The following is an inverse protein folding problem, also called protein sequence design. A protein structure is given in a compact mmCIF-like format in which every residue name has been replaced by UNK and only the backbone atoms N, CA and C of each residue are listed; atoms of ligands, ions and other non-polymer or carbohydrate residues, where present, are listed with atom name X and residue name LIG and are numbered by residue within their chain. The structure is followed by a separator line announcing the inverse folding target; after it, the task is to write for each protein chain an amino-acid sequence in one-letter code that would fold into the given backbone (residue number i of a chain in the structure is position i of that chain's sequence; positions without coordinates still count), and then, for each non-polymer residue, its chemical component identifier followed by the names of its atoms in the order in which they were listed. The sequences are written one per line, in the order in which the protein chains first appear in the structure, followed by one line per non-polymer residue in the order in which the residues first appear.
data_IF_894005682444
#
_entry.id   IF_894005682444
#
_cell.length_a   1.000
_cell.length_b   1.000
_cell.length_c   1.000
_cell.angle_alpha   90.00
_cell.angle_beta   90.00
_cell.angle_gamma   90.00
#
_symmetry.space_group_name_H-M   'P 1'
#
loop_
_entity.id
_entity.type
_entity.pdbx_description
1 polymer ?
#
# COMPACT_ATOMS: atom_id res chain seq x y z
N UNK A 1 -4.33 -14.27 4.04
CA UNK A 1 -5.40 -13.12 3.36
C UNK A 1 -6.91 -13.74 3.05
N UNK A 2 -8.13 -13.43 3.33
CA UNK A 2 -8.88 -14.38 2.42
C UNK A 2 -9.23 -13.79 0.95
N UNK A 3 -7.97 -14.83 -0.23
CA UNK A 3 -8.32 -14.22 -1.13
C UNK A 3 -9.68 -14.51 -1.96
N UNK A 4 -10.39 -15.31 -1.92
CA UNK A 4 -11.42 -15.63 -2.02
C UNK A 4 -12.33 -13.99 -1.73
N UNK A 5 -12.44 -13.39 -0.21
CA UNK A 5 -12.98 -12.35 -0.13
C UNK A 5 -12.50 -11.17 -1.07
N UNK A 6 -11.20 -10.84 -1.52
CA UNK A 6 -10.72 -9.72 -1.74
C UNK A 6 -11.28 -9.79 -3.78
N UNK A 7 -11.13 -11.12 -4.16
CA UNK A 7 -11.58 -11.09 -5.53
C UNK A 7 -13.12 -11.06 -5.45
N UNK A 8 -13.67 -11.14 -4.61
CA UNK A 8 -15.48 -11.02 -4.80
C UNK A 8 -15.52 -9.96 -4.32
N UNK A 9 -14.38 -9.00 -3.78
CA UNK A 9 -14.79 -7.96 -3.55
C UNK A 9 -14.71 -7.03 -5.14
N UNK A 10 -13.54 -7.37 -5.80
CA UNK A 10 -13.28 -6.78 -7.12
C UNK A 10 -14.59 -6.96 -8.19
N UNK A 11 -14.49 -8.50 -8.33
CA UNK A 11 -15.95 -8.75 -8.89
C UNK A 11 -17.34 -7.96 -8.81
N UNK A 12 -17.79 -8.13 -7.27
CA UNK A 12 -18.94 -7.11 -7.28
C UNK A 12 -18.79 -5.51 -7.04
N UNK A 13 -17.79 -5.17 -7.54
CA UNK A 13 -17.29 -3.84 -7.83
C UNK A 13 -17.43 -3.44 -6.27
N UNK A 14 -17.23 -4.09 -5.28
CA UNK A 14 -17.21 -3.21 -4.02
C UNK A 14 -16.11 -2.56 -3.70
N UNK A 15 -15.73 -1.65 -4.36
CA UNK A 15 -14.10 -0.85 -4.21
C UNK A 15 -14.16 0.44 -3.61
N UNK A 16 -14.76 1.02 -2.56
CA UNK A 16 -15.15 1.98 -1.56
C UNK A 16 -14.10 2.24 -0.73
N UNK A 17 -12.55 1.80 -0.97
CA UNK A 17 -11.27 2.39 -0.33
C UNK A 17 -10.52 2.76 -1.62
N UNK A 18 -10.93 2.83 -3.10
CA UNK A 18 -10.51 3.17 -3.95
C UNK A 18 -10.62 4.83 -3.93
N UNK A 19 -9.68 5.52 -4.35
CA UNK A 19 -9.84 7.27 -4.53
C UNK A 19 -9.80 7.40 -5.65
N UNK A 20 -10.35 8.34 -6.58
CA UNK A 20 -9.68 8.78 -7.72
C UNK A 20 -9.16 9.50 -8.03
N UNK A 21 -8.66 10.25 -7.07
CA UNK A 21 -7.65 11.46 -6.57
C UNK A 21 -6.43 10.72 -6.04
N UNK A 22 -5.30 11.18 -6.24
CA UNK A 22 -3.82 11.26 -5.49
C UNK A 22 -4.05 11.48 -4.12
N UNK A 23 -3.75 10.57 -3.16
CA UNK A 23 -3.68 10.49 -1.64
C UNK A 23 -2.77 11.95 -1.31
N UNK A 24 -3.85 13.41 -0.59
CA UNK A 24 -3.19 14.32 -0.58
C UNK A 24 -1.56 14.11 0.52
N UNK A 25 -1.41 13.43 1.27
CA UNK A 25 0.04 12.81 2.36
C UNK A 25 0.19 12.25 2.02
N UNK A 26 0.26 11.52 0.36
CA UNK A 26 1.79 10.94 -0.57
C UNK A 26 2.24 12.57 -1.12
N UNK A 27 1.81 13.29 -1.53
CA UNK A 27 1.72 14.44 -2.55
C UNK A 27 3.19 15.41 -1.30
N UNK A 28 2.25 15.46 0.10
CA UNK A 28 2.84 16.44 0.58
C UNK A 28 3.78 15.89 1.28
N UNK A 29 4.30 14.68 1.52
CA UNK A 29 5.48 13.88 2.31
C UNK A 29 6.39 13.47 1.94
N UNK A 30 5.86 12.83 0.55
CA UNK A 30 6.57 12.07 -0.07
C UNK A 30 8.36 12.71 -0.62
N UNK A 31 8.21 13.90 -1.37
CA UNK A 31 9.12 14.95 -1.99
C UNK A 31 10.56 14.82 -0.44
N UNK A 32 9.52 14.47 0.56
CA UNK A 32 10.87 14.59 1.93
C UNK A 32 11.63 13.41 2.52
N UNK A 33 11.03 12.45 1.80
CA UNK A 33 11.48 10.91 2.42
C UNK A 33 13.25 10.80 1.26
N UNK A 34 13.69 11.89 0.89
CA UNK A 34 15.16 11.63 0.15
C UNK A 34 15.37 10.83 -0.62
N UNK A 35 14.47 9.90 -1.71
CA UNK A 35 14.27 9.49 -2.09
C UNK A 35 15.20 9.92 -3.53
N UNK A 36 16.53 9.41 -4.46
CA UNK A 36 16.28 9.81 -5.55
C UNK A 36 15.62 9.62 -6.98
N UNK A 37 15.13 9.96 -8.01
CA UNK A 37 14.34 10.00 -9.29
C UNK A 37 15.31 8.70 -9.59
N UNK A 38 14.49 7.90 -10.30
CA UNK A 38 14.52 6.30 -11.03
C UNK A 38 14.95 5.38 -9.83
N UNK A 39 14.62 5.11 -8.49
CA UNK A 39 14.78 4.24 -7.31
C UNK A 39 12.99 3.87 -7.96
N UNK A 40 13.38 2.01 -7.40
CA UNK A 40 12.39 1.32 -7.68
C UNK A 40 11.44 0.98 -6.16
N UNK A 41 9.96 1.55 -6.32
CA UNK A 41 9.23 2.28 -5.14
C UNK A 41 7.85 0.34 -5.61
N UNK A 42 8.13 -0.23 -4.63
CA UNK A 42 6.74 -0.85 -4.47
C UNK A 42 5.84 -0.28 -3.29
N UNK A 43 4.70 -0.92 -4.36
CA UNK A 43 3.19 -0.76 -3.79
C UNK A 43 2.43 -1.93 -3.52
N UNK A 44 2.83 -2.28 -2.33
CA UNK A 44 1.92 -3.55 -1.71
C UNK A 44 0.72 -3.35 -1.64
N UNK A 45 -0.04 -4.47 -1.87
CA UNK A 45 -1.89 -4.19 -2.15
C UNK A 45 -2.90 -3.43 -3.11
N UNK A 46 -1.82 -3.23 -4.34
CA UNK A 46 -1.88 -1.66 -5.25
C UNK A 46 -3.23 -1.48 -5.44
N UNK A 47 -4.43 -2.56 -5.39
CA UNK A 47 -5.39 -2.28 -6.44
C UNK A 47 -4.81 -1.38 -7.42
N UNK A 48 -5.96 -0.89 -7.70
CA UNK A 48 -6.10 0.24 -9.03
C UNK A 48 -5.54 1.48 -8.71
N UNK A 49 -4.71 1.77 -7.69
CA UNK A 49 -4.29 3.33 -6.98
C UNK A 49 -4.06 4.12 -7.63
N UNK A 50 -4.44 5.18 -7.73
CA UNK A 50 -3.85 6.60 -9.11
C UNK A 50 -2.61 6.74 -8.45
N UNK A 51 -2.13 6.60 -6.89
CA UNK A 51 -0.74 7.15 -6.70
C UNK A 51 0.41 6.75 -7.22
N UNK A 52 0.20 5.25 -7.21
CA UNK A 52 1.22 4.59 -8.48
C UNK A 52 1.77 5.55 -9.93
N UNK A 53 0.46 5.90 -10.17
CA UNK A 53 0.94 7.01 -11.42
C UNK A 53 1.86 8.31 -11.33
N UNK A 54 1.13 8.92 -10.33
CA UNK A 54 2.47 10.21 -9.81
C UNK A 54 2.85 9.97 -8.78
N UNK A 55 3.23 8.54 -8.54
CA UNK A 55 4.87 8.07 -8.09
C UNK A 55 5.85 8.29 -9.77
N UNK A 56 5.19 7.44 -10.67
CA UNK A 56 5.88 7.73 -11.58
C UNK A 56 6.23 8.89 -12.40
N UNK A 57 5.18 9.79 -12.54
CA UNK A 57 5.70 11.13 -13.17
C UNK A 57 6.66 12.19 -12.47
N UNK A 58 6.25 11.79 -10.62
CA UNK A 58 7.20 12.17 -10.10
C UNK A 58 8.86 11.69 -10.49
N UNK A 59 9.03 10.45 -11.46
CA UNK A 59 10.39 9.98 -11.51
C UNK A 59 10.96 8.60 -11.85
N UNK A 60 9.94 8.27 -10.77
CA UNK A 60 10.11 6.88 -10.04
C UNK A 60 9.86 5.42 -10.36
N UNK A 61 10.22 4.38 -10.82
CA UNK A 61 10.01 3.19 -11.35
C UNK A 61 8.77 2.66 -10.38
N UNK A 62 8.00 2.61 -10.82
CA UNK A 62 6.82 1.93 -9.55
C UNK A 62 6.39 0.61 -9.83
N UNK A 63 6.32 -0.34 -8.77
CA UNK A 63 5.90 -1.66 -8.80
C UNK A 63 4.72 -2.30 -7.91
N UNK A 64 3.42 -2.58 -8.36
CA UNK A 64 2.20 -2.77 -7.86
C UNK A 64 2.05 -4.28 -6.88
N UNK A 65 2.00 -4.49 -6.52
CA UNK A 65 1.33 -6.17 -6.10
C UNK A 65 0.07 -6.36 -5.53
N UNK A 66 -0.69 -7.36 -6.27
CA UNK A 66 -2.02 -6.78 -6.55
C UNK A 66 -2.79 -8.37 -6.54
N UNK A 67 -3.89 -8.90 -6.03
CA UNK A 67 -4.12 -10.45 -6.23
C UNK A 67 -4.80 -10.24 -7.38
N UNK A 68 -5.26 -9.21 -7.65
CA UNK A 68 -6.81 -9.26 -8.69
C UNK A 68 -5.49 -8.41 -10.23
N UNK A 69 -6.20 -9.57 -10.88
CA UNK A 69 -5.79 -9.48 -12.39
C UNK A 69 -6.67 -8.23 -12.79
N UNK A 70 -7.80 -8.51 -12.74
CA UNK A 70 -8.97 -7.14 -12.75
C UNK A 70 -8.72 -5.73 -12.61
N UNK A 71 -8.12 -5.64 -11.19
CA UNK A 71 -7.68 -4.39 -10.59
C UNK A 71 -6.32 -3.41 -11.53
N UNK A 72 -5.81 -4.40 -11.76
CA UNK A 72 -4.23 -4.05 -13.04
C UNK A 72 -4.62 -4.02 -14.17
N UNK A 73 -5.74 -4.81 -14.87
CA UNK A 73 -6.37 -4.14 -16.52
C UNK A 73 -7.04 -3.23 -15.97
N UNK A 74 -7.84 -2.94 -15.22
CA UNK A 74 -8.71 -1.49 -14.79
C UNK A 74 -7.82 -0.11 -14.52
N UNK A 75 -6.65 -0.71 -14.01
CA UNK A 75 -5.43 0.19 -13.52
C UNK A 75 -4.84 0.91 -15.02
N UNK A 76 -4.49 -0.06 -16.06
CA UNK A 76 -3.87 0.24 -17.27
C UNK A 76 -5.00 1.22 -18.06
N UNK A 77 -5.99 0.72 -18.01
CA UNK A 77 -6.88 1.13 -18.96
C UNK A 77 -7.22 2.61 -18.66
N UNK A 78 -8.26 2.93 -17.23
CA UNK A 78 -8.26 4.04 -16.62
C UNK A 78 -7.15 5.17 -16.50
N UNK A 79 -6.14 5.07 -16.54
CA UNK A 79 -4.66 6.29 -16.70
C UNK A 79 -4.35 5.74 -18.07
N UNK A 80 -5.11 4.83 -19.22
CA UNK A 80 -4.49 5.10 -20.68
C UNK A 80 -2.99 5.16 -21.06
N UNK A 81 -2.63 3.60 -20.25
CA UNK A 81 -0.89 3.22 -20.17
C UNK A 81 -0.69 1.97 -20.65
N UNK A 82 -0.12 1.59 -22.54
CA UNK A 82 -0.18 0.28 -22.66
C UNK A 82 1.15 -0.19 -21.96
N UNK A 83 0.71 -1.39 -21.86
CA UNK A 83 1.42 -2.67 -20.86
C UNK A 83 1.71 -3.77 -21.90
N UNK A 84 2.68 -4.50 -21.66
CA UNK A 84 3.07 -5.85 -21.86
C UNK A 84 2.84 -6.75 -20.79
N UNK A 85 2.39 -8.18 -20.98
CA UNK A 85 2.65 -9.30 -20.23
C UNK A 85 3.16 -9.88 -19.78
N UNK A 86 3.92 -10.43 -19.25
CA UNK A 86 5.26 -11.24 -18.88
C UNK A 86 4.50 -12.31 -17.73
N UNK A 87 5.31 -13.63 -17.47
CA UNK A 87 5.26 -14.22 -15.89
C UNK A 87 6.65 -14.20 -15.18
N UNK A 88 6.90 -13.62 -14.55
CA UNK A 88 7.88 -13.75 -13.50
C UNK A 88 7.71 -14.60 -12.10
N UNK A 89 8.15 -15.85 -12.05
CA UNK A 89 7.93 -16.74 -11.06
C UNK A 89 6.25 -17.15 -10.98
N UNK A 90 5.48 -17.15 -10.11
CA UNK A 90 4.22 -16.99 -9.60
C UNK A 90 3.16 -15.97 -10.54
N UNK A 91 3.85 -14.72 -10.44
CA UNK A 91 3.51 -13.85 -10.54
C UNK A 91 3.49 -13.47 -12.18
N UNK A 92 1.91 -12.84 -12.70
CA UNK A 92 1.30 -12.69 -14.18
C UNK A 92 1.66 -10.86 -13.68
N UNK A 93 2.76 -10.42 -14.66
CA UNK A 93 3.28 -9.46 -14.59
C UNK A 93 2.70 -8.32 -15.69
N UNK A 94 2.02 -7.09 -15.66
CA UNK A 94 1.31 -5.99 -16.48
C UNK A 94 3.01 -5.35 -16.45
N UNK A 95 3.95 -5.11 -17.52
CA UNK A 95 4.55 -4.24 -17.63
C UNK A 95 4.59 -2.71 -18.59
N UNK A 96 4.40 -1.61 -18.03
CA UNK A 96 4.45 -0.48 -18.62
C UNK A 96 5.66 -0.03 -18.55
N UNK A 97 5.87 1.47 -18.92
CA UNK A 97 7.00 2.09 -18.81
C UNK A 97 7.89 2.46 -17.51
N UNK A 98 7.07 3.06 -16.81
CA UNK A 98 7.63 3.35 -15.14
C UNK A 98 6.90 2.35 -14.36
N UNK A 99 5.62 1.65 -14.32
CA UNK A 99 4.89 1.29 -13.68
C UNK A 99 4.65 -0.23 -14.31
N UNK A 100 4.76 -1.27 -13.25
CA UNK A 100 4.87 -2.34 -13.36
C UNK A 100 3.50 -2.86 -12.24
N UNK A 101 2.47 -3.71 -12.54
CA UNK A 101 1.24 -4.72 -11.58
C UNK A 101 1.90 -6.31 -11.84
N UNK A 102 2.07 -6.81 -10.75
CA UNK A 102 2.56 -7.60 -10.54
C UNK A 102 1.49 -8.67 -9.49
N UNK A 103 0.52 -9.56 -10.48
CA UNK A 103 -0.46 -9.94 -10.51
C UNK A 103 0.09 -11.29 -9.53
N UNK A 104 -0.15 -11.26 -7.88
CA UNK A 104 -0.08 -12.09 -7.48
C UNK A 104 -0.05 -12.16 -6.17
N UNK A 105 0.31 -13.20 -4.98
CA UNK A 105 0.37 -12.71 -3.72
C UNK A 105 1.55 -12.14 -2.98
N UNK A 106 1.37 -11.16 -2.36
CA UNK A 106 2.54 -10.35 -1.72
C UNK A 106 3.66 -11.22 -0.81
N UNK A 107 3.48 -12.18 -0.40
CA UNK A 107 4.04 -13.12 0.40
C UNK A 107 5.25 -14.02 -0.54
N UNK A 108 4.65 -14.23 -2.17
CA UNK A 108 5.24 -14.77 -2.91
C UNK A 108 6.52 -14.53 -3.53
N UNK A 109 6.55 -12.74 -2.88
CA UNK A 109 7.75 -11.99 -3.50
C UNK A 109 8.98 -12.71 -2.74
N UNK A 110 10.25 -13.30 -3.20
CA UNK A 110 11.38 -13.59 -2.69
C UNK A 110 12.16 -12.68 -2.40
N UNK A 111 12.96 -12.79 -1.06
CA UNK A 111 13.76 -11.71 -0.79
C UNK A 111 14.95 -10.64 -1.46
N UNK A 112 15.17 -11.89 -2.53
CA UNK A 112 16.02 -11.51 -3.43
C UNK A 112 15.29 -9.94 -4.47
N UNK A 113 13.96 -9.98 -4.43
CA UNK A 113 12.93 -9.00 -5.00
C UNK A 113 12.60 -8.25 -4.35
N UNK A 114 12.40 -8.30 -3.16
CA UNK A 114 12.48 -7.38 -2.07
C UNK A 114 13.47 -6.44 -1.95
N UNK A 115 14.69 -6.76 -2.13
CA UNK A 115 16.44 -6.45 -1.66
C UNK A 115 16.30 -5.06 -2.84
N UNK A 116 15.54 -5.46 -4.31
CA UNK A 116 15.79 -4.36 -5.24
C UNK A 116 15.05 -3.04 -4.94
N UNK A 117 14.02 -2.74 -4.08
CA UNK A 117 13.36 -2.06 -3.61
C UNK A 117 13.77 -0.79 -2.99
N UNK A 118 14.14 0.85 -3.36
CA UNK A 118 14.87 1.43 -2.67
C UNK A 118 13.81 2.23 -1.54
N UNK A 119 12.41 1.93 -1.86
CA UNK A 119 11.55 3.10 -1.15
C UNK A 119 9.83 2.04 -1.39
N UNK A 120 9.25 2.29 -0.53
CA UNK A 120 7.68 1.74 -0.80
C UNK A 120 6.99 2.55 -0.31
N UNK A 121 5.39 2.43 -0.89
CA UNK A 121 4.49 3.44 -0.21
C UNK A 121 3.14 2.23 0.26
N UNK A 122 2.81 2.27 1.86
CA UNK A 122 2.31 1.51 2.21
C UNK A 122 0.49 2.23 2.87
N UNK A 123 -0.09 2.39 1.63
CA UNK A 123 -1.92 2.85 1.92
C UNK A 123 -2.60 2.07 1.95
N UNK A 124 -3.22 1.61 2.75
CA UNK A 124 -4.51 0.62 2.83
C UNK A 124 -4.03 -0.65 2.39
N UNK A 125 -2.81 -0.92 2.87
CA UNK A 125 -2.38 -2.34 2.42
C UNK A 125 -2.64 -3.19 4.06
N UNK A 126 -1.66 -2.61 4.98
CA UNK A 126 -1.29 -2.71 6.24
C UNK A 126 -2.92 -3.26 6.78
N UNK A 127 -3.69 -2.03 6.79
CA UNK A 127 -5.02 -1.86 7.59
C UNK A 127 -5.81 -2.67 6.82
N UNK A 128 -5.44 -3.38 5.86
CA UNK A 128 -6.31 -4.43 5.11
C UNK A 128 -6.35 -5.89 5.53
N UNK A 129 -5.21 -5.96 6.60
CA UNK A 129 -4.40 -7.17 6.65
C UNK A 129 -5.37 -7.74 8.27
N UNK A 130 -5.76 -8.97 9.01
CA UNK A 130 -6.09 -9.15 10.34
C UNK A 130 -4.16 -8.91 10.72
N UNK A 131 -4.91 -9.47 12.23
CA UNK A 131 -3.76 -9.16 13.24
C UNK A 131 -2.10 -10.07 13.03
N UNK A 132 -2.73 -10.94 13.43
CA UNK A 132 -2.04 -12.38 12.77
C UNK A 132 -0.96 -12.03 11.82
N UNK A 133 -1.46 -11.67 10.43
CA UNK A 133 -1.03 -11.30 9.36
C UNK A 133 -0.29 -10.17 9.36
N UNK A 134 -0.56 -9.08 9.87
CA UNK A 134 0.44 -8.02 9.67
C UNK A 134 1.56 -8.12 10.28
N UNK A 135 1.72 -8.62 11.28
CA UNK A 135 3.37 -9.21 11.87
C UNK A 135 3.91 -10.02 10.81
N UNK A 136 3.27 -10.73 10.21
CA UNK A 136 3.86 -11.72 9.11
C UNK A 136 4.15 -10.62 7.71
N UNK A 137 3.21 -9.68 7.65
CA UNK A 137 3.78 -9.17 6.23
C UNK A 137 4.94 -8.10 6.85
N UNK A 138 4.88 -7.06 8.15
CA UNK A 138 5.74 -6.65 8.24
C UNK A 138 7.37 -7.53 8.43
N UNK A 139 7.63 -8.28 8.81
CA UNK A 139 8.88 -9.66 9.10
C UNK A 139 8.78 -9.76 7.78
N UNK A 140 7.97 -9.99 6.57
CA UNK A 140 8.30 -10.67 5.40
C UNK A 140 8.75 -9.14 4.63
N UNK A 141 7.89 -8.82 4.23
CA UNK A 141 7.68 -7.21 3.29
C UNK A 141 9.11 -6.73 3.59
N UNK A 142 8.81 -5.62 4.77
CA UNK A 142 9.87 -4.66 5.41
C UNK A 142 10.94 -5.25 6.20
N UNK A 143 11.04 -6.67 6.40
CA UNK A 143 12.44 -7.25 6.99
C UNK A 143 13.36 -7.87 6.03
N UNK A 144 12.59 -8.28 4.99
CA UNK A 144 13.49 -8.51 4.02
C UNK A 144 14.23 -7.23 2.70
N UNK A 145 13.39 -6.26 2.80
CA UNK A 145 13.71 -4.90 2.07
C UNK A 145 15.33 -4.91 2.38
N UNK A 146 16.09 -3.77 1.44
CA UNK A 146 17.35 -3.29 1.67
C UNK A 146 17.39 -2.32 2.83
N UNK A 147 18.54 -2.29 3.51
CA UNK A 147 19.12 -1.04 4.61
C UNK A 147 18.57 0.01 3.62
N UNK A 148 18.84 1.23 4.62
CA UNK A 148 17.78 2.40 4.03
C UNK A 148 16.83 2.33 2.99
N UNK A 149 16.19 1.15 2.87
CA UNK A 149 14.94 1.71 2.25
C UNK A 149 14.08 2.11 2.86
N UNK A 150 13.70 3.53 1.95
CA UNK A 150 12.57 4.30 2.95
C UNK A 150 11.32 4.17 2.60
N UNK A 151 10.20 4.47 3.21
CA UNK A 151 8.75 4.56 2.68
C UNK A 151 7.87 5.58 3.59
N UNK A 152 6.79 5.17 3.37
CA UNK A 152 5.63 6.19 3.69
C UNK A 152 4.55 5.30 3.81
N UNK A 153 4.19 5.01 5.36
CA UNK A 153 2.99 4.37 5.34
C UNK A 153 1.96 5.56 6.19
N UNK A 154 1.02 5.25 5.87
CA UNK A 154 -0.21 5.43 6.42
C UNK A 154 -1.19 4.57 6.63
N UNK A 155 -1.57 4.75 8.31
CA UNK A 155 -2.40 4.10 8.93
C UNK A 155 -3.60 5.21 9.19
N UNK A 156 -4.62 3.87 9.51
CA UNK A 156 -6.01 4.71 10.13
C UNK A 156 -6.36 4.14 11.40
N UNK A 157 -6.73 4.65 12.20
CA UNK A 157 -7.04 4.00 13.77
C UNK A 157 -8.70 5.00 14.10
N UNK A 158 -9.09 3.90 15.20
CA UNK A 158 -10.40 4.80 15.35
C UNK A 158 -10.97 4.08 16.53
N UNK A 159 -11.88 3.94 17.04
CA UNK A 159 -12.41 3.17 18.14
C UNK A 159 -12.98 1.61 17.82
N UNK A 160 -12.30 0.54 18.01
CA UNK A 160 -12.79 -0.51 17.88
C UNK A 160 -13.82 -1.52 18.08
N UNK A 161 -14.60 -0.89 19.29
CA UNK A 161 -15.86 -0.94 19.44
C UNK A 161 -16.73 -1.13 18.76
N UNK A 162 -16.77 0.56 17.69
CA UNK A 162 -17.44 0.62 16.60
C UNK A 162 -17.70 -0.03 14.94
N UNK A 163 -16.20 -1.15 14.83
CA UNK A 163 -16.15 -1.60 13.89
C UNK A 163 -15.32 -2.50 13.62
N UNK A 164 -15.16 -3.75 13.37
CA UNK A 164 -14.41 -5.40 12.99
C UNK A 164 -13.74 -4.74 11.73
N UNK A 165 -13.40 -3.82 11.14
CA UNK A 165 -12.60 -3.46 9.87
C UNK A 165 -12.94 -4.32 8.65
N UNK A 166 -11.85 -4.48 7.62
CA UNK A 166 -11.28 -3.42 7.19
C UNK A 166 -12.28 -2.23 7.15
N UNK A 167 -11.39 -0.73 6.92
CA UNK A 167 -9.85 -1.04 7.55
C UNK A 167 -9.81 -1.59 8.99
N UNK A 168 -8.71 -2.20 8.93
CA UNK A 168 -8.75 -2.58 10.58
C UNK A 168 -7.69 -1.41 11.46
N UNK A 169 -8.46 -0.49 12.41
CA UNK A 169 -7.75 0.36 13.57
C UNK A 169 -6.14 0.04 13.57
N UNK A 170 -5.02 0.98 13.55
CA UNK A 170 -3.69 0.49 13.22
C UNK A 170 -3.16 1.89 14.31
N UNK A 171 -3.19 2.06 15.33
CA UNK A 171 -2.01 3.11 16.30
C UNK A 171 -0.84 3.17 16.23
N UNK A 172 -0.40 4.24 17.43
CA UNK A 172 1.42 4.44 16.61
C UNK A 172 2.13 3.13 17.36
N UNK A 173 1.22 2.46 18.75
CA UNK A 173 1.97 1.68 19.26
C UNK A 173 1.77 0.13 18.43
N UNK A 174 0.94 0.01 17.62
CA UNK A 174 0.81 -1.18 16.87
C UNK A 174 2.20 -0.78 15.59
N UNK A 175 2.42 0.70 15.29
CA UNK A 175 3.24 0.68 14.47
C UNK A 175 4.44 0.54 15.26
N UNK A 176 5.31 0.82 16.25
CA UNK A 176 6.04 0.85 16.83
C UNK A 176 6.41 -0.60 16.84
N UNK A 177 5.32 -1.89 17.71
CA UNK A 177 5.80 -3.28 17.73
C UNK A 177 6.03 -3.93 16.37
N UNK A 178 5.24 -3.07 15.32
CA UNK A 178 5.51 -4.07 14.15
C UNK A 178 6.38 -4.04 13.48
N UNK A 179 7.27 -2.23 13.30
CA UNK A 179 7.99 -1.93 12.40
C UNK A 179 9.56 -1.85 13.35
N UNK A 180 8.90 -1.64 15.11
CA UNK A 180 10.50 -0.82 15.50
C UNK A 180 11.64 -2.05 15.67
N UNK A 181 11.16 -3.23 14.89
CA UNK A 181 12.77 -3.99 15.12
C UNK A 181 13.60 -4.14 13.80
N UNK A 182 12.44 -3.37 12.49
CA UNK A 182 13.54 -3.71 11.43
C UNK A 182 13.80 -2.25 11.02
N UNK A 183 13.21 -1.13 11.31
CA UNK A 183 13.24 0.46 11.19
C UNK A 183 13.18 0.96 12.20
N UNK A 184 13.38 2.46 11.52
CA UNK A 184 13.68 3.55 12.61
C UNK A 184 11.93 3.92 11.68
N UNK A 185 11.13 4.34 12.63
CA UNK A 185 9.84 4.87 12.51
C UNK A 185 9.68 6.35 13.07
N UNK A 186 9.26 7.24 12.01
CA UNK A 186 9.42 8.70 12.01
C UNK A 186 7.65 9.15 11.98
N UNK A 187 7.10 9.69 12.80
CA UNK A 187 5.58 9.54 12.68
C UNK A 187 5.44 11.40 12.09
N UNK A 188 5.30 11.35 11.03
CA UNK A 188 5.62 12.63 10.45
C UNK A 188 4.37 14.15 10.13
N UNK A 189 2.83 13.35 10.71
CA UNK A 189 1.91 14.20 10.40
C UNK A 189 1.01 13.32 11.11
N UNK A 190 -0.09 13.74 11.80
CA UNK A 190 -1.15 13.15 12.29
C UNK A 190 -2.90 14.23 11.53
N UNK A 191 -3.77 13.06 10.33
CA UNK A 191 -4.81 13.93 10.46
C UNK A 191 -6.15 13.07 11.25
N UNK A 192 -7.08 13.93 11.73
CA UNK A 192 -8.33 13.13 12.71
C UNK A 192 -9.59 13.87 11.78
N UNK A 193 -10.40 13.38 11.77
CA UNK A 193 -11.91 13.05 11.25
C UNK A 193 -12.07 12.01 10.51
N UNK A 194 -13.06 11.38 9.92
CA UNK A 194 -13.78 10.74 8.54
C UNK A 194 -13.02 11.20 7.33
N UNK A 195 -12.67 10.43 6.21
CA UNK A 195 -12.86 10.75 4.79
C UNK A 195 -13.98 11.00 4.41
N UNK A 196 -14.43 11.38 3.15
CA UNK A 196 -15.63 12.07 2.81
C UNK A 196 -16.43 11.06 2.37
N UNK A 197 -16.17 9.69 2.43
CA UNK A 197 -16.81 8.77 2.31
C UNK A 197 -17.91 8.33 2.98
N UNK A 198 -19.50 7.70 2.29
CA UNK A 198 -20.48 7.56 3.55
C UNK A 198 -20.25 6.54 3.83
N UNK A 199 -19.20 5.42 3.70
CA UNK A 199 -19.08 4.26 4.35
C UNK A 199 -18.57 3.54 5.78
N UNK A 200 -17.92 4.12 5.76
CA UNK A 200 -17.26 4.50 7.36
C UNK A 200 -18.35 5.08 8.38
N UNK A 201 -19.51 6.03 7.59
CA UNK A 201 -20.28 6.58 8.56
C UNK A 201 -21.48 5.87 8.93
N UNK A 202 -21.59 4.88 7.65
CA UNK A 202 -22.62 4.08 7.88
C UNK A 202 -22.33 3.07 8.74
N UNK A 203 -21.34 2.33 8.95
CA UNK A 203 -20.64 1.78 10.32
C UNK A 203 -20.40 2.02 11.75
N UNK A 204 -21.28 3.12 11.53
CA UNK A 204 -21.30 3.68 13.16
C UNK A 204 -19.81 4.64 13.46
N UNK A 205 -19.28 5.56 12.71
CA UNK A 205 -17.61 5.59 12.80
C UNK A 205 -18.36 6.95 13.00
N UNK A 206 -17.81 7.65 13.95
CA UNK A 206 -17.57 9.31 14.48
C UNK A 206 -16.52 10.11 14.72
N UNK A 207 -15.20 9.62 14.78
CA UNK A 207 -13.58 10.11 14.35
C UNK A 207 -12.86 9.10 14.03
N UNK A 208 -11.64 9.71 13.22
CA UNK A 208 -10.96 9.05 12.96
C UNK A 208 -9.46 9.46 12.91
N UNK A 209 -8.23 8.76 13.11
CA UNK A 209 -6.97 9.40 12.85
C UNK A 209 -6.27 8.48 11.64
N UNK A 210 -5.77 9.37 11.07
CA UNK A 210 -4.64 9.06 9.96
C UNK A 210 -3.72 8.94 10.31
N UNK A 211 -2.40 8.17 10.70
CA UNK A 211 -1.23 8.46 11.06
C UNK A 211 -0.23 8.29 10.03
N UNK A 212 0.49 9.77 9.35
CA UNK A 212 1.57 9.11 8.57
C UNK A 212 2.98 9.09 9.05
N UNK A 213 3.59 8.04 8.54
CA UNK A 213 5.09 7.44 8.99
C UNK A 213 5.86 7.72 8.28
N UNK A 214 7.05 7.80 8.07
CA UNK A 214 8.47 7.65 7.45
C UNK A 214 8.80 6.40 8.18
N UNK A 215 8.86 5.61 7.45
CA UNK A 215 9.72 4.09 7.53
C UNK A 215 11.40 4.32 7.02
N UNK A 216 12.15 4.07 8.01
CA UNK A 216 13.76 3.76 7.19
C UNK A 216 14.51 2.57 7.74
N UNK A 217 13.91 1.64 6.54
CA UNK A 217 14.88 -0.12 7.08
C UNK A 217 16.12 0.49 7.77
N UNK A 218 16.29 -0.33 8.86
CA UNK A 218 17.72 -0.34 9.64
C UNK A 218 19.03 -0.84 9.14
#
# INVERSE_FOLDING_TARGET
MDREFWHERWENNEIGFHQASVHPMLETHWPNLGLVPGCRILVPLAGKSVDMHWLAECGYRVVGVELSERAARDFFAEQGLAYQRTRRGTFDCFIGERIEIWVGDIFDLTAAELQRFEGFYDRAALIALPEDMRRRYVDHVIGHMRRGATGLLITFAYDTALMDGPPFAIDDEDVGELYGRYAHVDLLAERRGLPESDDLRAKGLTDARDGIYRIVRR
#
